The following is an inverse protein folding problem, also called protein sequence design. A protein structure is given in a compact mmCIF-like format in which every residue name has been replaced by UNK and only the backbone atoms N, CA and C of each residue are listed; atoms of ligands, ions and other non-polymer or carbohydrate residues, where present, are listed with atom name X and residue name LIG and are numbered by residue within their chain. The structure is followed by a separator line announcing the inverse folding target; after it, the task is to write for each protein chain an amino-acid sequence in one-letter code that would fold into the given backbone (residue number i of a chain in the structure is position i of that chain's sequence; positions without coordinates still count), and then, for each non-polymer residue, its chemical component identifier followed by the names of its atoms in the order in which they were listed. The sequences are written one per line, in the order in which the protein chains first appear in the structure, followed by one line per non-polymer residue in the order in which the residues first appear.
data_IF_809247237291
#
_entry.id   IF_809247237291
#
_cell.length_a   1.000
_cell.length_b   1.000
_cell.length_c   1.000
_cell.angle_alpha   90.00
_cell.angle_beta   90.00
_cell.angle_gamma   90.00
#
_symmetry.space_group_name_H-M   'P 1'
#
loop_
_entity.id
_entity.type
_entity.pdbx_description
1 polymer ?
#
# COMPACT_ATOMS: atom_id res chain seq x y z
N UNK A 1 -6.74 -4.40 -10.12
CA UNK A 1 -6.20 -5.23 -9.26
C UNK A 1 -4.74 -5.29 -8.80
N UNK A 2 -4.18 -4.01 -9.23
CA UNK A 2 -2.70 -4.49 -8.91
C UNK A 2 -1.77 -3.12 -8.20
N UNK A 3 -3.10 -2.43 -7.55
CA UNK A 3 -2.58 -1.02 -6.73
C UNK A 3 -2.82 -1.43 -5.59
N UNK A 4 -2.30 -0.77 -4.65
CA UNK A 4 -2.41 -1.00 -3.05
C UNK A 4 -2.26 0.59 -2.46
N UNK A 5 -2.82 1.26 -1.92
CA UNK A 5 -2.64 2.20 -0.87
C UNK A 5 -2.17 2.01 0.27
N UNK A 6 -1.17 3.15 0.09
CA UNK A 6 -0.67 3.07 1.25
C UNK A 6 -0.25 4.47 1.90
N UNK A 7 0.33 4.65 3.79
CA UNK A 7 0.80 6.26 3.78
C UNK A 7 2.58 6.56 3.37
N UNK A 8 2.58 7.47 3.15
CA UNK A 8 4.03 7.97 2.45
C UNK A 8 5.08 7.77 3.78
N UNK A 9 4.76 8.15 4.58
CA UNK A 9 5.72 7.78 6.13
C UNK A 9 6.01 6.23 5.93
N UNK A 10 4.97 5.11 5.44
CA UNK A 10 5.23 4.33 5.69
C UNK A 10 6.55 3.88 4.74
N UNK A 11 7.00 4.55 3.60
CA UNK A 11 7.49 4.19 2.16
C UNK A 11 9.07 5.12 2.43
N UNK A 12 8.74 6.62 2.62
CA UNK A 12 9.52 7.57 2.85
C UNK A 12 9.11 8.59 4.28
N UNK A 13 10.80 8.66 5.32
CA UNK A 13 10.58 9.41 6.59
C UNK A 13 11.46 9.64 6.72
N UNK A 14 12.30 10.70 6.58
CA UNK A 14 13.82 10.85 7.04
C UNK A 14 13.86 11.26 8.25
N UNK A 15 13.23 11.65 9.19
CA UNK A 15 13.23 11.57 10.77
C UNK A 15 13.70 10.31 11.82
N UNK A 16 13.27 9.57 10.54
CA UNK A 16 13.46 7.96 11.46
C UNK A 16 14.47 6.85 10.77
N UNK A 17 15.13 8.04 9.26
CA UNK A 17 16.22 7.51 8.40
C UNK A 17 15.61 6.44 7.28
N UNK A 18 14.40 6.52 7.56
CA UNK A 18 13.53 5.50 6.32
C UNK A 18 13.70 6.05 4.71
N UNK A 19 13.76 5.25 3.98
CA UNK A 19 13.21 5.20 2.46
C UNK A 19 13.62 4.05 1.62
N UNK A 20 12.20 3.33 1.51
CA UNK A 20 12.40 2.37 1.42
C UNK A 20 12.24 2.54 0.24
N UNK A 21 12.88 1.69 -1.01
CA UNK A 21 12.75 0.86 -2.52
C UNK A 21 11.87 -0.50 -2.58
N UNK A 22 11.82 -0.62 -4.09
CA UNK A 22 10.98 -1.58 -4.37
C UNK A 22 11.76 -2.69 -4.27
N UNK A 23 13.23 -3.11 -3.87
CA UNK A 23 13.23 -4.70 -3.52
C UNK A 23 13.14 -4.57 -1.80
N UNK A 24 12.89 -3.53 -1.20
CA UNK A 24 12.88 -3.48 0.17
C UNK A 24 11.42 -3.88 1.01
N UNK A 25 10.42 -4.15 0.11
CA UNK A 25 8.92 -4.44 0.28
C UNK A 25 8.60 -5.02 -0.52
N UNK A 26 7.87 -6.31 0.39
CA UNK A 26 6.80 -7.51 0.17
C UNK A 26 5.33 -6.71 0.57
N UNK A 27 4.48 -7.76 -0.11
CA UNK A 27 3.13 -7.06 0.66
C UNK A 27 2.74 -8.72 0.51
N UNK A 28 1.71 -8.79 1.35
CA UNK A 28 1.04 -9.87 1.81
C UNK A 28 -0.40 -10.03 1.97
N UNK A 29 -1.53 -10.19 0.75
CA UNK A 29 -2.54 -10.28 0.75
C UNK A 29 -3.57 -11.08 1.57
N UNK A 30 -4.61 -10.92 1.88
CA UNK A 30 -5.57 -12.27 2.06
C UNK A 30 -5.21 -12.96 3.29
N UNK A 31 -4.31 -12.25 4.61
CA UNK A 31 -4.06 -12.48 6.23
C UNK A 31 -5.41 -12.41 6.98
N UNK A 32 -5.51 -13.74 8.03
CA UNK A 32 -5.48 -13.37 9.22
C UNK A 32 -5.12 -13.65 10.50
N UNK A 33 -4.09 -14.37 10.47
CA UNK A 33 -3.11 -14.61 11.17
C UNK A 33 -1.67 -13.99 10.94
N UNK A 34 -1.30 -12.71 11.98
CA UNK A 34 -0.21 -11.84 11.73
C UNK A 34 1.39 -12.87 11.69
N UNK A 35 1.13 -14.08 12.51
CA UNK A 35 2.59 -15.09 12.51
C UNK A 35 2.50 -16.26 11.70
N UNK A 36 1.40 -16.42 11.83
CA UNK A 36 1.20 -17.99 10.44
C UNK A 36 1.53 -17.47 8.97
N UNK A 37 1.88 -18.52 8.14
CA UNK A 37 2.19 -18.59 7.01
C UNK A 37 0.98 -19.29 6.43
N UNK A 38 -0.24 -18.80 5.84
CA UNK A 38 -1.59 -19.45 5.28
C UNK A 38 -1.53 -20.06 3.89
N UNK A 39 -0.85 -20.98 3.70
CA UNK A 39 -0.61 -21.44 2.91
C UNK A 39 -1.99 -21.81 2.16
N UNK A 40 -2.29 -21.41 0.49
CA UNK A 40 -3.37 -21.55 -0.39
C UNK A 40 -4.27 -19.98 -0.16
N UNK A 41 -4.24 -19.68 0.94
CA UNK A 41 -4.99 -17.68 1.06
C UNK A 41 -4.48 -16.63 0.82
N UNK A 42 -3.32 -16.76 1.41
CA UNK A 42 -2.64 -15.71 1.29
C UNK A 42 -1.79 -15.66 -0.11
N UNK A 43 -1.53 -14.39 -0.46
CA UNK A 43 -0.59 -14.07 -1.36
C UNK A 43 0.56 -13.12 -1.25
N UNK A 44 2.07 -13.21 -1.65
CA UNK A 44 3.01 -12.73 -1.62
C UNK A 44 3.26 -11.97 -2.92
N UNK A 45 3.42 -10.74 -2.67
CA UNK A 45 2.95 -10.07 -3.79
C UNK A 45 4.41 -9.22 -4.20
N UNK A 46 5.54 -8.87 -5.48
CA UNK A 46 6.03 -8.11 -5.02
C UNK A 46 5.80 -6.75 -5.83
N UNK A 47 6.80 -5.48 -5.57
CA UNK A 47 6.28 -4.47 -5.73
C UNK A 47 7.59 -3.87 -6.84
N UNK A 48 6.48 -3.30 -8.31
CA UNK A 48 7.89 -2.92 -9.39
C UNK A 48 7.63 -1.01 -9.57
N UNK A 49 6.39 -0.91 -8.90
CA UNK A 49 6.69 0.78 -8.45
C UNK A 49 6.10 1.39 -7.56
N UNK A 50 6.71 2.42 -7.11
CA UNK A 50 6.13 3.01 -5.87
C UNK A 50 6.17 4.94 -6.05
N UNK A 51 5.00 5.22 -5.85
CA UNK A 51 4.71 6.26 -6.08
C UNK A 51 4.37 7.38 -4.45
N UNK A 52 5.38 8.22 -5.00
CA UNK A 52 4.71 8.77 -3.36
C UNK A 52 3.93 10.13 -3.72
N UNK A 53 3.03 10.27 -2.85
CA UNK A 53 2.30 11.70 -3.51
C UNK A 53 3.26 12.67 -3.51
N UNK A 54 3.40 13.56 -4.91
CA UNK A 54 4.35 14.67 -5.48
C UNK A 54 4.47 16.18 -4.42
N UNK A 55 3.05 15.95 -3.86
CA UNK A 55 3.21 17.20 -2.64
C UNK A 55 3.10 16.98 -0.87
N UNK A 56 3.43 15.87 -1.02
CA UNK A 56 3.70 15.12 0.36
C UNK A 56 5.02 16.07 1.09
N UNK A 57 4.33 16.07 2.46
CA UNK A 57 5.33 17.42 3.06
C UNK A 57 5.20 16.49 4.53
N UNK A 58 6.59 15.74 5.03
CA UNK A 58 6.63 15.13 6.02
C UNK A 58 6.87 16.38 7.37
N UNK A 59 7.57 17.52 7.07
CA UNK A 59 7.62 18.23 7.59
C UNK A 59 6.74 19.69 8.32
N UNK A 60 5.48 19.44 7.02
CA UNK A 60 4.41 20.27 7.64
C UNK A 60 3.00 19.26 8.15
N UNK A 61 3.20 18.56 9.17
CA UNK A 61 1.99 17.63 10.02
C UNK A 61 1.76 16.34 9.19
N UNK A 62 2.79 15.75 8.07
CA UNK A 62 2.79 14.66 7.45
C UNK A 62 1.33 15.04 6.57
N UNK A 63 1.67 16.02 5.66
CA UNK A 63 0.48 16.21 4.50
C UNK A 63 0.47 15.66 3.57
N UNK A 64 -0.37 15.38 2.79
CA UNK A 64 -0.81 14.48 2.17
C UNK A 64 0.29 13.33 2.24
N UNK A 65 0.06 12.60 3.35
CA UNK A 65 0.73 11.19 4.16
C UNK A 65 -0.15 9.95 2.86
N UNK A 66 0.33 10.33 1.59
CA UNK A 66 -0.43 8.92 0.64
C UNK A 66 0.57 8.34 -0.34
N UNK A 67 0.90 7.45 -0.40
CA UNK A 67 1.38 6.68 -1.49
C UNK A 67 0.68 5.59 -2.48
N UNK A 68 1.38 4.46 -3.56
CA UNK A 68 0.75 3.90 -4.07
C UNK A 68 1.97 2.65 -4.50
N UNK A 69 1.41 1.84 -4.01
CA UNK A 69 2.48 1.13 -5.14
C UNK A 69 1.61 0.11 -6.17
N UNK A 70 2.55 -0.37 -7.01
CA UNK A 70 2.42 -1.38 -8.31
C UNK A 70 2.66 -2.37 -8.06
N UNK A 71 2.04 -3.60 -8.03
CA UNK A 71 2.14 -4.41 -7.96
C UNK A 71 3.04 -5.44 -9.67
N UNK A 72 3.90 -5.89 -9.17
CA UNK A 72 4.34 -6.35 -10.30
C UNK A 72 3.65 -7.59 -11.00
N UNK A 73 2.69 -8.01 -11.12
CA UNK A 73 2.21 -9.10 -11.28
C UNK A 73 0.35 -8.22 -10.81
N UNK A 74 -1.13 -8.94 -11.31
CA UNK A 74 -2.02 -8.72 -10.90
C UNK A 74 -2.70 -9.82 -9.42
N UNK A 75 -3.12 -9.86 -8.65
CA UNK A 75 -3.86 -10.94 -8.10
C UNK A 75 -5.05 -11.17 -8.42
N UNK A 76 -5.57 -12.42 -8.40
CA UNK A 76 -6.76 -13.07 -8.63
C UNK A 76 -7.43 -12.97 -6.86
N UNK A 77 -8.91 -12.13 -7.22
CA UNK A 77 -9.75 -11.68 -5.92
C UNK A 77 -10.04 -13.83 -5.72
N UNK A 78 -10.53 -13.47 -4.49
CA UNK A 78 -11.06 -14.51 -3.55
C UNK A 78 -11.94 -14.35 -2.48
N UNK A 79 -12.52 -15.11 -1.89
CA UNK A 79 -13.29 -14.51 -0.79
C UNK A 79 -12.19 -14.07 0.38
N UNK A 80 -10.89 -14.14 0.35
CA UNK A 80 -10.17 -13.51 1.68
C UNK A 80 -9.61 -11.73 0.69
N UNK A 81 -9.30 -12.13 -0.68
CA UNK A 81 -8.65 -10.90 -1.37
C UNK A 81 -10.26 -10.05 -1.85
N UNK A 82 -10.15 -9.03 -1.93
CA UNK A 82 -11.44 -8.89 -2.76
C UNK A 82 -10.90 -6.53 -2.32
N UNK A 83 -11.08 -5.87 -3.05
CA UNK A 83 -10.46 -4.60 -3.23
C UNK A 83 -11.81 -3.80 -2.44
N UNK A 84 -11.08 -2.47 -1.88
CA UNK A 84 -12.17 -1.82 -1.03
C UNK A 84 -12.54 -0.63 -2.01
N UNK A 85 -13.73 0.04 -2.18
CA UNK A 85 -14.09 1.13 -3.00
C UNK A 85 -13.35 2.27 -2.73
N UNK A 86 -12.95 3.21 -3.79
CA UNK A 86 -12.67 4.70 -2.98
C UNK A 86 -13.72 5.34 -3.20
N UNK A 87 -14.41 6.66 -2.72
CA UNK A 87 -15.51 7.81 -2.55
C UNK A 87 -15.29 8.34 -3.69
N UNK A 88 -16.01 9.15 -4.48
CA UNK A 88 -15.79 10.55 -5.28
C UNK A 88 -16.15 11.39 -4.42
N UNK A 89 -15.54 12.51 -4.81
CA UNK A 89 -16.30 14.12 -4.33
C UNK A 89 -17.61 14.05 -4.03
N UNK A 90 -18.41 13.60 -4.70
CA UNK A 90 -20.35 13.75 -4.52
C UNK A 90 -19.87 13.07 -3.59
N UNK A 91 -19.93 12.12 -3.04
CA UNK A 91 -20.04 10.86 -1.86
C UNK A 91 -19.44 11.46 -0.53
N UNK A 92 -18.12 12.14 -0.64
CA UNK A 92 -17.35 12.53 0.41
C UNK A 92 -17.43 13.87 0.82
N UNK A 93 -18.68 14.80 0.35
CA UNK A 93 -18.66 16.07 0.81
C UNK A 93 -19.73 16.11 2.03
N UNK A 94 -18.84 16.67 3.11
CA UNK A 94 -19.30 16.74 4.44
C UNK A 94 -19.62 18.38 4.40
#
# INVERSE_FOLDING_TARGET
DEWILTAAHCILYPPWNKNFTINDIIVRLGKHSRTKYERGTEKIVAIDEIIVHPKYNWKENLNRDIALLHMKKPVTFTNEIHPVCLPTKSISKT
#
